data_IF_496736445181
#
_entry.id   IF_496736445181
#
_cell.length_a   1.000
_cell.length_b   1.000
_cell.length_c   1.000
_cell.angle_alpha   90.00
_cell.angle_beta   90.00
_cell.angle_gamma   90.00
#
_symmetry.space_group_name_H-M   'P 1'
#
loop_
_entity.id
_entity.type
_entity.pdbx_description
1 polymer ?
#
# COMPACT_ATOMS: atom_id res chain seq x y z
N UNK A 1 3.21 58.17 -34.87
CA UNK A 1 2.80 59.46 -34.86
C UNK A 1 2.90 59.25 -32.90
N UNK A 2 3.53 59.72 -32.75
CA UNK A 2 4.03 60.74 -31.06
C UNK A 2 3.08 60.58 -29.84
N UNK A 3 3.97 59.49 -28.69
CA UNK A 3 5.28 60.26 -28.20
C UNK A 3 4.68 61.29 -27.19
N UNK A 4 4.38 61.00 -26.54
CA UNK A 4 5.03 61.99 -25.03
C UNK A 4 3.74 62.73 -24.01
N UNK A 5 3.82 62.61 -22.71
CA UNK A 5 5.07 63.54 -21.46
C UNK A 5 4.41 63.25 -20.59
N UNK A 6 5.25 62.52 -19.41
CA UNK A 6 5.77 62.87 -18.39
C UNK A 6 5.67 64.38 -17.35
N UNK A 7 5.71 63.50 -16.22
CA UNK A 7 5.98 64.13 -14.71
C UNK A 7 5.34 65.69 -13.94
N UNK A 8 5.30 65.27 -13.11
CA UNK A 8 5.92 65.89 -11.63
C UNK A 8 4.76 67.17 -11.10
N UNK A 9 4.54 67.00 -10.18
CA UNK A 9 4.19 68.29 -9.33
C UNK A 9 4.31 67.92 -7.38
N UNK A 10 5.27 67.93 -6.82
CA UNK A 10 5.58 67.81 -5.22
C UNK A 10 5.01 68.94 -4.73
N UNK A 11 3.80 69.15 -3.77
CA UNK A 11 4.70 69.57 -2.24
C UNK A 11 3.18 70.50 -1.58
N UNK A 12 3.38 70.09 -0.58
CA UNK A 12 3.21 70.67 0.86
C UNK A 12 1.76 70.84 1.12
N UNK A 13 1.41 70.18 2.16
CA UNK A 13 0.99 71.43 3.52
C UNK A 13 0.70 70.28 4.76
N UNK A 14 1.07 70.96 5.49
CA UNK A 14 1.07 70.31 6.96
C UNK A 14 0.27 70.57 7.86
N UNK A 15 -0.58 69.81 8.33
CA UNK A 15 -1.85 69.73 9.10
C UNK A 15 -1.31 68.81 10.53
N UNK A 16 -1.08 69.27 11.21
CA UNK A 16 -0.82 68.82 12.93
C UNK A 16 -2.34 68.84 13.33
N UNK A 17 -2.64 66.94 13.89
CA UNK A 17 -3.88 66.81 14.72
C UNK A 17 -3.42 65.96 15.56
N UNK A 18 -3.18 65.99 16.74
CA UNK A 18 -2.47 65.36 17.97
C UNK A 18 -4.14 65.00 18.54
N UNK A 19 -4.24 63.23 17.89
CA UNK A 19 -5.39 62.30 18.43
C UNK A 19 -4.39 61.36 19.56
N UNK A 20 -5.01 61.99 20.66
CA UNK A 20 -4.63 60.74 22.15
C UNK A 20 -4.41 58.87 21.60
N UNK A 21 -3.61 58.58 22.38
CA UNK A 21 -3.36 57.32 22.44
C UNK A 21 -4.56 56.58 23.40
N UNK A 22 -5.10 56.07 22.99
CA UNK A 22 -5.77 55.05 23.68
C UNK A 22 -5.11 53.43 23.79
N UNK A 23 -4.61 52.70 24.83
CA UNK A 23 -3.96 51.69 24.77
C UNK A 23 -5.29 50.16 24.54
N UNK A 24 -5.39 50.32 23.16
CA UNK A 24 -6.17 49.21 23.01
C UNK A 24 -5.47 48.03 22.95
N UNK A 25 -5.43 47.31 24.44
CA UNK A 25 -4.56 45.59 23.87
C UNK A 25 -5.60 44.59 22.85
N UNK A 26 -5.16 44.52 21.98
CA UNK A 26 -5.15 43.40 20.85
C UNK A 26 -4.55 42.61 21.51
N UNK A 27 -5.14 41.61 22.07
CA UNK A 27 -4.98 40.41 22.87
C UNK A 27 -5.08 39.89 21.53
N UNK A 28 -4.41 39.35 20.45
CA UNK A 28 -4.37 38.65 19.69
C UNK A 28 -3.64 37.28 20.09
N UNK A 29 -4.87 36.86 20.61
CA UNK A 29 -5.03 35.21 20.69
C UNK A 29 -3.78 34.61 19.51
N UNK A 30 -2.80 34.38 19.78
CA UNK A 30 -2.22 33.37 18.50
C UNK A 30 -2.66 31.96 18.63
N UNK A 31 -3.36 31.79 17.78
CA UNK A 31 -4.11 30.52 17.79
C UNK A 31 -2.78 29.27 17.28
N UNK A 32 -2.28 28.53 18.70
CA UNK A 32 -1.39 27.89 18.72
C UNK A 32 -1.78 26.79 17.31
N UNK A 33 -1.10 27.06 16.38
CA UNK A 33 -0.96 26.35 15.12
C UNK A 33 -0.75 24.79 15.96
N UNK A 34 -1.89 23.72 16.03
CA UNK A 34 -1.50 22.44 16.83
C UNK A 34 -0.83 21.57 16.19
N UNK A 35 0.47 21.41 16.54
CA UNK A 35 1.45 20.43 15.88
C UNK A 35 1.09 19.47 15.50
N UNK A 36 1.13 19.06 14.02
CA UNK A 36 0.68 17.97 13.27
C UNK A 36 0.90 16.45 14.49
N UNK A 37 -0.17 15.16 14.21
CA UNK A 37 -0.20 14.60 15.26
C UNK A 37 0.97 13.57 15.09
N UNK A 38 1.31 13.00 15.81
CA UNK A 38 2.81 12.24 15.92
C UNK A 38 1.99 10.77 15.12
N UNK A 39 2.80 10.33 14.71
CA UNK A 39 2.95 8.64 13.87
C UNK A 39 1.85 7.86 15.34
N UNK A 40 2.94 7.69 16.28
CA UNK A 40 2.38 7.12 17.60
C UNK A 40 0.52 7.53 18.23
N UNK A 41 0.98 9.02 17.88
CA UNK A 41 -0.74 9.41 18.53
C UNK A 41 -1.78 8.61 17.66
N UNK A 42 -1.45 8.70 16.54
CA UNK A 42 -2.54 8.69 15.08
C UNK A 42 -2.62 6.61 15.49
N UNK A 43 -1.60 6.12 15.37
CA UNK A 43 -1.53 4.54 15.51
C UNK A 43 -2.05 4.43 16.66
N UNK A 44 -2.16 4.97 18.00
CA UNK A 44 -2.34 4.43 19.42
C UNK A 44 -4.33 4.82 19.28
N UNK A 45 -4.95 5.68 18.48
CA UNK A 45 -6.17 5.71 18.44
C UNK A 45 -6.60 4.84 17.22
N UNK A 46 -6.19 4.59 16.91
CA UNK A 46 -6.50 2.94 15.14
C UNK A 46 -6.05 1.88 16.37
N UNK A 47 -5.32 1.86 16.99
CA UNK A 47 -5.56 0.51 17.84
C UNK A 47 -6.32 0.23 18.87
N UNK A 48 -6.84 1.36 19.40
CA UNK A 48 -7.76 1.27 20.25
C UNK A 48 -9.07 0.96 19.63
N UNK A 49 -9.61 1.89 18.38
CA UNK A 49 -10.21 1.49 17.19
C UNK A 49 -10.55 0.00 17.05
N UNK A 50 -9.23 -0.54 16.46
CA UNK A 50 -9.19 -2.09 16.36
C UNK A 50 -9.71 -3.01 17.39
N UNK A 51 -9.22 -2.81 18.87
CA UNK A 51 -9.41 -3.27 19.83
C UNK A 51 -10.81 -3.37 20.14
N UNK A 52 -11.63 -2.21 20.49
CA UNK A 52 -13.09 -1.73 20.11
C UNK A 52 -14.04 -2.68 19.36
N UNK A 53 -13.74 -2.87 18.07
CA UNK A 53 -13.98 -3.75 16.76
C UNK A 53 -13.98 -5.05 16.90
N UNK A 54 -12.68 -5.56 17.75
CA UNK A 54 -13.08 -7.23 17.86
C UNK A 54 -14.15 -7.61 18.50
N UNK A 55 -14.52 -9.34 17.95
CA UNK A 55 -15.89 -9.69 18.83
C UNK A 55 -15.23 -10.62 19.73
N UNK A 56 -15.92 -11.43 20.44
CA UNK A 56 -16.11 -12.06 21.57
C UNK A 56 -14.72 -13.18 21.04
N UNK A 57 -14.48 -13.91 19.50
CA UNK A 57 -13.88 -14.69 19.25
C UNK A 57 -12.93 -14.51 18.55
N UNK A 58 -12.56 -13.35 18.64
CA UNK A 58 -11.04 -12.43 18.16
C UNK A 58 -11.53 -12.14 16.51
N UNK A 59 -12.53 -11.81 16.11
CA UNK A 59 -13.00 -11.47 14.74
C UNK A 59 -13.02 -10.25 14.44
N UNK A 60 -12.76 -9.46 13.36
CA UNK A 60 -13.21 -8.40 12.88
C UNK A 60 -13.71 -8.19 11.35
N UNK A 61 -13.77 -9.17 10.72
CA UNK A 61 -14.62 -9.35 9.69
C UNK A 61 -16.22 -9.75 9.67
N UNK A 62 -17.16 -9.51 9.01
CA UNK A 62 -18.64 -10.00 9.78
C UNK A 62 -18.93 -10.98 8.96
N UNK A 63 -18.04 -11.76 7.36
CA UNK A 63 -17.89 -12.94 7.21
C UNK A 63 -17.03 -13.94 8.22
N UNK A 64 -17.41 -14.48 8.97
CA UNK A 64 -16.15 -15.48 9.70
C UNK A 64 -15.74 -16.51 8.74
N UNK A 65 -16.38 -17.10 7.82
CA UNK A 65 -15.56 -17.75 6.95
C UNK A 65 -14.30 -17.26 5.95
N UNK A 66 -14.38 -15.74 5.98
CA UNK A 66 -12.91 -15.12 5.24
C UNK A 66 -12.22 -14.36 6.67
N UNK A 67 -11.03 -14.74 6.76
CA UNK A 67 -9.84 -14.58 8.22
C UNK A 67 -9.30 -13.36 7.39
N UNK A 68 -9.33 -13.13 6.17
CA UNK A 68 -8.33 -11.98 5.65
C UNK A 68 -8.55 -10.94 6.54
N UNK A 69 -9.48 -9.99 6.97
CA UNK A 69 -9.81 -8.77 7.16
C UNK A 69 -9.04 -9.17 8.85
N UNK A 70 -9.10 -10.16 9.08
CA UNK A 70 -8.39 -10.92 11.04
C UNK A 70 -6.80 -10.81 10.70
N UNK A 71 -6.86 -11.49 9.51
CA UNK A 71 -5.30 -11.58 9.66
C UNK A 71 -4.54 -9.85 9.10
N UNK A 72 -5.35 -9.28 8.38
CA UNK A 72 -4.84 -7.72 8.27
C UNK A 72 -4.82 -7.05 9.23
N UNK A 73 -5.90 -7.09 10.28
CA UNK A 73 -5.68 -6.15 11.60
C UNK A 73 -5.06 -7.23 12.43
N UNK A 74 -4.68 -8.25 13.02
CA UNK A 74 -3.41 -8.60 13.86
C UNK A 74 -1.92 -8.44 12.93
N UNK A 75 -1.61 -8.45 11.83
CA UNK A 75 -0.79 -7.49 11.09
C UNK A 75 -0.25 -6.39 11.55
N UNK A 76 -1.71 -5.57 11.16
CA UNK A 76 -1.29 -4.41 11.08
C UNK A 76 -1.51 -3.91 12.97
N UNK A 77 -1.75 -4.59 13.99
CA UNK A 77 -1.46 -3.95 15.69
C UNK A 77 0.01 -4.91 15.49
N UNK A 78 0.50 -5.64 15.44
CA UNK A 78 1.61 -6.41 15.77
C UNK A 78 2.98 -5.17 15.27
N UNK A 79 2.55 -4.74 13.91
CA UNK A 79 3.52 -4.10 13.12
C UNK A 79 3.26 -2.40 13.51
N UNK A 80 2.20 -1.95 14.04
CA UNK A 80 1.97 -0.90 14.70
C UNK A 80 3.15 -0.17 15.73
N UNK A 81 3.98 -1.24 16.32
CA UNK A 81 4.76 -0.10 17.74
C UNK A 81 3.64 -0.37 18.76
N UNK A 82 2.69 -0.48 18.79
CA UNK A 82 1.74 -0.03 19.90
C UNK A 82 1.17 -1.76 20.65
N UNK A 83 1.05 -2.42 20.03
CA UNK A 83 0.63 -3.67 20.35
C UNK A 83 1.58 -5.11 20.02
N UNK A 84 1.70 -5.79 20.88
CA UNK A 84 3.01 -7.30 20.66
C UNK A 84 2.39 -8.38 20.50
N UNK A 85 3.06 -10.03 20.59
CA UNK A 85 2.33 -11.15 20.13
C UNK A 85 1.60 -11.54 21.85
N UNK A 86 1.52 -10.88 22.88
CA UNK A 86 0.74 -11.00 24.27
C UNK A 86 -0.42 -10.03 24.55
N UNK A 87 -0.64 -9.40 23.25
CA UNK A 87 -1.45 -8.50 23.33
C UNK A 87 -2.88 -9.21 22.88
N UNK A 88 -4.19 -9.12 24.47
CA UNK A 88 -5.12 -9.79 24.80
C UNK A 88 -6.12 -9.74 22.74
N UNK A 89 -5.99 -8.47 21.96
CA UNK A 89 -6.37 -9.14 20.59
C UNK A 89 -5.96 -9.44 19.76
N UNK A 90 -4.40 -9.78 20.02
CA UNK A 90 -3.65 -10.04 18.62
C UNK A 90 -3.54 -11.76 19.02
N UNK A 91 -3.55 -11.86 20.02
CA UNK A 91 -4.07 -13.64 20.73
C UNK A 91 -5.11 -14.33 20.39
N UNK A 92 -6.33 -13.19 21.10
CA UNK A 92 -7.57 -13.41 19.96
C UNK A 92 -7.59 -13.94 18.29
N UNK A 93 -7.03 -13.14 18.02
CA UNK A 93 -7.09 -12.99 16.44
C UNK A 93 -6.23 -14.22 16.09
N UNK A 94 -5.50 -14.50 16.36
CA UNK A 94 -4.54 -15.82 15.97
C UNK A 94 -5.05 -16.64 16.35
N UNK A 95 -5.69 -17.10 17.15
CA UNK A 95 -5.79 -18.20 17.94
C UNK A 95 -7.67 -18.68 16.75
N UNK A 96 -8.24 -17.31 16.10
CA UNK A 96 -9.43 -17.57 15.73
C UNK A 96 -8.32 -17.99 13.94
N UNK A 97 -7.11 -17.59 13.63
CA UNK A 97 -6.99 -17.73 12.20
C UNK A 97 -5.90 -19.33 12.50
N UNK A 98 -5.82 -19.39 13.84
CA UNK A 98 -5.01 -20.78 13.74
C UNK A 98 -6.20 -22.21 13.26
N UNK A 99 -7.48 -21.72 13.94
CA UNK A 99 -8.69 -22.67 13.68
C UNK A 99 -8.76 -22.84 11.89
N UNK A 100 -8.46 -22.10 10.94
CA UNK A 100 -8.27 -22.09 9.76
C UNK A 100 -7.48 -22.68 8.82
N UNK A 101 -6.19 -23.35 10.07
CA UNK A 101 -4.70 -23.82 9.57
C UNK A 101 -5.34 -25.44 9.65
N UNK A 102 -4.63 -26.18 8.49
CA UNK A 102 -4.67 -27.28 8.00
C UNK A 102 -3.29 -27.74 8.34
N UNK A 103 -3.06 -29.28 8.38
CA UNK A 103 -1.80 -30.33 8.57
C UNK A 103 -0.89 -30.27 7.05
N UNK A 104 -1.66 -29.93 5.85
CA UNK A 104 -1.13 -29.62 4.94
C UNK A 104 -0.79 -28.11 4.51
N UNK A 105 -0.65 -27.46 5.55
CA UNK A 105 -0.49 -25.78 5.62
C UNK A 105 -1.39 -24.86 4.70
N UNK A 106 -1.60 -23.50 5.40
CA UNK A 106 -1.76 -22.49 4.80
C UNK A 106 -3.18 -22.80 5.24
N UNK A 107 -4.16 -22.26 4.71
CA UNK A 107 -5.66 -22.23 5.22
C UNK A 107 -6.75 -22.25 3.72
N UNK A 108 -6.96 -23.89 3.50
CA UNK A 108 -7.06 -23.96 2.49
C UNK A 108 -8.34 -24.04 2.16
N UNK A 109 -9.90 -23.92 3.56
CA UNK A 109 -10.99 -24.01 3.29
C UNK A 109 -11.52 -22.34 4.16
N UNK A 110 -10.74 -21.22 3.58
CA UNK A 110 -10.80 -20.06 3.49
C UNK A 110 -11.41 -19.17 2.11
N UNK A 111 -12.58 -18.68 2.00
CA UNK A 111 -12.78 -18.29 0.66
C UNK A 111 -12.10 -17.71 -0.16
N UNK A 112 -11.25 -17.31 0.01
CA UNK A 112 -9.64 -16.50 -0.61
C UNK A 112 -8.21 -17.29 -0.10
N UNK A 113 -8.23 -18.53 -0.61
CA UNK A 113 -7.23 -19.32 0.19
C UNK A 113 -6.02 -18.79 0.23
N UNK A 114 -5.30 -18.43 -0.96
CA UNK A 114 -4.51 -17.96 -1.53
C UNK A 114 -3.81 -16.72 -0.85
N UNK A 115 -4.83 -15.47 -0.77
CA UNK A 115 -4.68 -14.26 -0.02
C UNK A 115 -4.86 -14.29 1.45
N UNK A 116 -6.11 -15.35 1.95
CA UNK A 116 -5.82 -15.51 3.65
C UNK A 116 -4.90 -16.23 3.87
N UNK A 117 -4.03 -17.14 3.35
CA UNK A 117 -3.11 -17.64 3.67
C UNK A 117 -2.09 -16.54 3.39
N UNK A 118 -1.18 -15.66 2.43
CA UNK A 118 -0.70 -14.64 2.55
C UNK A 118 -0.57 -13.88 3.55
N UNK A 119 -1.99 -13.18 3.78
CA UNK A 119 -2.51 -12.18 5.08
C UNK A 119 -1.71 -12.82 6.33
N UNK A 120 -2.15 -14.05 6.57
CA UNK A 120 -2.30 -14.89 7.68
C UNK A 120 -0.96 -15.26 8.43
N UNK A 121 -0.30 -15.52 7.04
CA UNK A 121 2.11 -16.06 7.48
C UNK A 121 2.40 -14.61 7.88
N UNK A 122 1.81 -13.44 7.27
CA UNK A 122 2.58 -12.47 7.87
C UNK A 122 2.38 -12.16 9.56
N UNK A 123 0.98 -12.45 9.48
CA UNK A 123 0.30 -12.20 11.20
C UNK A 123 1.05 -13.29 12.39
N UNK A 124 0.99 -14.33 11.48
CA UNK A 124 1.64 -15.61 12.13
C UNK A 124 3.56 -15.04 12.57
N UNK A 125 4.27 -15.02 11.39
CA UNK A 125 5.48 -14.52 11.15
C UNK A 125 5.55 -13.62 12.23
N UNK A 126 4.97 -12.58 12.16
CA UNK A 126 4.94 -11.04 13.29
C UNK A 126 4.80 -11.82 14.88
N UNK A 127 3.81 -12.52 15.06
CA UNK A 127 4.03 -13.03 16.34
C UNK A 127 5.37 -13.95 16.77
N UNK A 128 5.73 -14.90 16.03
CA UNK A 128 6.80 -15.71 16.11
C UNK A 128 8.00 -15.62 16.76
N UNK A 129 8.17 -14.83 17.61
CA UNK A 129 8.94 -14.45 18.26
C UNK A 129 9.91 -15.69 19.28
N UNK A 130 9.10 -16.44 20.03
CA UNK A 130 9.26 -17.78 20.40
C UNK A 130 9.41 -19.28 19.73
N UNK A 131 9.28 -18.73 18.26
CA UNK A 131 9.52 -20.07 17.36
C UNK A 131 7.78 -21.21 17.43
N UNK A 132 6.94 -20.55 18.18
CA UNK A 132 5.59 -21.25 18.70
C UNK A 132 4.81 -22.00 17.01
N UNK A 133 4.90 -20.53 16.24
CA UNK A 133 4.28 -20.50 14.45
C UNK A 133 5.16 -20.98 13.90
N UNK A 134 6.68 -21.54 14.01
CA UNK A 134 7.68 -22.29 12.82
C UNK A 134 7.17 -23.00 11.91
N UNK A 135 6.31 -23.99 12.34
CA UNK A 135 5.53 -25.02 11.96
C UNK A 135 4.40 -24.69 10.79
N UNK A 136 3.39 -23.97 11.34
CA UNK A 136 2.92 -22.72 10.80
C UNK A 136 2.84 -22.13 9.29
N UNK A 137 3.97 -21.19 9.87
CA UNK A 137 4.74 -20.46 9.22
C UNK A 137 5.62 -20.63 7.91
N UNK A 138 6.41 -21.95 8.00
CA UNK A 138 6.85 -23.11 6.92
C UNK A 138 5.53 -23.69 6.13
N UNK A 139 4.52 -24.60 6.65
CA UNK A 139 3.40 -24.75 5.91
C UNK A 139 2.96 -23.70 5.06
N UNK A 140 2.51 -22.71 5.67
CA UNK A 140 1.98 -21.60 4.88
C UNK A 140 2.86 -20.86 3.41
N UNK A 141 4.42 -20.86 3.87
CA UNK A 141 5.28 -20.92 2.98
C UNK A 141 5.27 -21.67 1.66
N UNK A 142 5.05 -23.33 1.97
CA UNK A 142 5.02 -24.22 1.25
C UNK A 142 3.75 -24.52 0.42
N UNK A 143 2.49 -23.85 0.90
CA UNK A 143 0.92 -24.25 0.76
C UNK A 143 0.85 -22.41 -0.77
N UNK A 144 2.03 -21.75 -0.38
CA UNK A 144 1.51 -20.01 -1.54
C UNK A 144 2.56 -20.64 -2.50
N UNK A 145 3.97 -21.46 -2.09
CA UNK A 145 4.21 -21.90 -3.51
C UNK A 145 3.77 -22.75 -4.44
N UNK A 146 3.03 -23.96 -3.58
CA UNK A 146 2.35 -24.59 -4.55
C UNK A 146 1.19 -24.16 -5.13
N UNK A 147 0.60 -23.01 -5.02
CA UNK A 147 -0.37 -22.46 -5.50
C UNK A 147 -0.31 -20.99 -6.42
N UNK A 148 1.24 -20.61 -6.76
CA UNK A 148 1.75 -20.12 -7.70
C UNK A 148 1.07 -20.86 -9.12
N UNK A 149 0.79 -20.38 -10.14
CA UNK A 149 0.53 -20.80 -11.74
C UNK A 149 2.21 -21.06 -12.09
N UNK A 150 2.10 -22.03 -12.15
CA UNK A 150 3.36 -22.96 -12.44
C UNK A 150 3.35 -24.25 -13.73
N UNK A 151 4.42 -24.89 -13.99
CA UNK A 151 4.61 -26.08 -14.00
C UNK A 151 3.11 -26.87 -13.32
N UNK A 152 3.47 -26.90 -12.57
CA UNK A 152 2.89 -27.71 -11.24
C UNK A 152 0.85 -27.76 -11.71
N UNK A 153 0.35 -26.65 -12.34
CA UNK A 153 -0.98 -26.12 -12.78
C UNK A 153 -1.02 -26.63 -14.85
N UNK A 154 0.12 -27.11 -15.16
CA UNK A 154 0.60 -27.32 -16.06
C UNK A 154 0.84 -26.07 -16.98
N UNK A 155 1.48 -24.56 -16.74
CA UNK A 155 1.88 -23.25 -17.28
C UNK A 155 2.78 -23.38 -17.53
N UNK A 156 3.47 -22.92 -18.69
CA UNK A 156 4.77 -22.69 -18.80
C UNK A 156 5.22 -21.02 -18.86
N UNK A 157 6.38 -20.57 -19.09
CA UNK A 157 6.36 -19.20 -19.40
C UNK A 157 6.10 -18.31 -20.22
N UNK A 158 5.54 -19.41 -21.19
CA UNK A 158 4.93 -18.48 -22.57
C UNK A 158 3.76 -17.99 -22.08
N UNK A 159 2.56 -18.85 -20.86
CA UNK A 159 1.30 -18.23 -20.60
C UNK A 159 1.43 -17.35 -19.80
N UNK A 160 0.15 -16.12 -19.85
CA UNK A 160 0.15 -15.59 -19.02
C UNK A 160 -0.08 -15.23 -17.84
N UNK A 161 -0.51 -16.37 -17.38
CA UNK A 161 -0.73 -17.16 -15.88
C UNK A 161 0.15 -17.06 -14.99
N UNK A 162 1.33 -17.75 -15.83
CA UNK A 162 2.67 -18.06 -15.30
C UNK A 162 3.44 -17.01 -14.15
N UNK A 163 3.87 -17.53 -12.91
CA UNK A 163 4.51 -17.11 -11.99
C UNK A 163 3.79 -16.51 -11.21
N UNK A 164 2.36 -15.87 -11.54
CA UNK A 164 1.51 -15.12 -10.93
C UNK A 164 0.07 -16.41 -9.96
N UNK A 165 0.12 -15.18 -8.51
CA UNK A 165 -0.98 -15.97 -7.74
C UNK A 165 -2.60 -15.51 -8.16
N UNK A 166 -3.62 -15.69 -7.53
CA UNK A 166 -4.86 -15.28 -7.22
C UNK A 166 -5.15 -15.37 -5.92
N UNK A 167 -6.56 -15.54 -6.22
CA UNK A 167 -7.32 -15.62 -4.80
C UNK A 167 -7.67 -16.85 -4.02
N UNK A 168 -7.39 -17.52 -5.24
CA UNK A 168 -7.18 -18.99 -4.77
C UNK A 168 -9.56 -19.11 -5.10
N UNK A 169 -10.01 -20.51 -4.93
CA UNK A 169 -10.92 -20.92 -5.32
C UNK A 169 -11.45 -21.44 -6.41
N UNK A 170 -12.85 -20.89 -7.18
CA UNK A 170 -13.58 -21.21 -8.49
C UNK A 170 -12.95 -20.53 -9.46
N UNK A 171 -12.36 -19.01 -9.24
CA UNK A 171 -11.78 -18.34 -10.22
C UNK A 171 -10.18 -17.83 -9.72
N UNK A 172 -10.03 -18.90 -9.71
CA UNK A 172 -8.51 -18.06 -9.39
C UNK A 172 -7.79 -18.26 -10.92
N UNK A 173 -8.15 -17.12 -11.47
CA UNK A 173 -6.60 -16.52 -11.87
C UNK A 173 -5.70 -15.75 -11.19
N UNK A 174 -4.45 -15.38 -11.51
CA UNK A 174 -3.99 -14.64 -11.14
C UNK A 174 -3.77 -13.14 -11.27
N UNK A 175 -3.31 -12.65 -10.71
CA UNK A 175 -3.77 -10.90 -10.37
C UNK A 175 -2.29 -10.01 -9.81
N UNK A 176 -2.16 -9.05 -9.88
CA UNK A 176 -0.89 -8.27 -9.26
C UNK A 176 -1.22 -8.34 -7.90
N UNK A 177 -2.31 -7.86 -7.15
CA UNK A 177 -2.50 -7.78 -5.94
C UNK A 177 -2.07 -8.73 -5.23
N UNK A 178 -3.01 -9.68 -5.85
CA UNK A 178 -2.42 -11.53 -4.71
C UNK A 178 -1.42 -11.64 -4.71
N UNK A 179 -0.49 -11.74 -6.02
CA UNK A 179 0.82 -11.88 -6.21
C UNK A 179 1.55 -10.94 -5.44
N UNK A 180 1.27 -9.61 -5.47
CA UNK A 180 2.18 -9.01 -4.43
C UNK A 180 1.83 -9.56 -2.94
N UNK A 181 0.85 -9.88 -2.69
CA UNK A 181 0.68 -10.14 -0.92
C UNK A 181 1.32 -11.28 -0.86
N UNK A 182 0.88 -12.26 -1.76
CA UNK A 182 2.39 -13.68 -1.73
C UNK A 182 3.42 -13.49 -1.72
N UNK A 183 4.51 -12.37 -2.15
CA UNK A 183 5.34 -12.33 -2.16
C UNK A 183 6.31 -11.54 -1.04
N UNK A 184 5.05 -10.75 -0.76
CA UNK A 184 5.80 -9.84 0.83
C UNK A 184 5.88 -10.76 1.62
N UNK A 185 4.54 -11.80 1.81
CA UNK A 185 4.46 -12.66 2.92
C UNK A 185 5.73 -13.78 2.76
N UNK A 186 6.32 -14.32 1.56
CA UNK A 186 7.45 -15.17 1.97
C UNK A 186 8.42 -14.24 2.38
N UNK A 187 8.92 -12.86 1.25
CA UNK A 187 10.26 -12.46 1.93
C UNK A 187 10.04 -11.85 3.30
N UNK A 188 9.28 -11.50 3.80
CA UNK A 188 8.94 -10.68 5.09
C UNK A 188 9.09 -12.50 6.03
N UNK A 189 8.62 -13.60 6.28
CA UNK A 189 9.10 -14.46 6.69
C UNK A 189 10.55 -16.02 6.61
N UNK A 190 10.88 -14.67 5.60
CA UNK A 190 12.62 -15.36 5.66
C UNK A 190 13.00 -15.82 4.28
N UNK A 191 12.09 -16.09 3.52
CA UNK A 191 12.22 -16.64 1.88
C UNK A 191 13.13 -15.73 1.31
N UNK A 192 14.30 -16.37 0.48
CA UNK A 192 15.04 -15.78 0.14
C UNK A 192 14.29 -15.08 -1.07
N UNK A 193 15.10 -13.95 -1.77
CA UNK A 193 14.68 -13.90 -3.45
C UNK A 193 15.28 -14.70 -4.82
N UNK A 194 16.25 -15.52 -4.01
CA UNK A 194 16.55 -17.10 -5.01
C UNK A 194 15.78 -17.84 -5.36
N UNK A 195 14.26 -18.18 -4.20
CA UNK A 195 13.36 -18.85 -4.48
C UNK A 195 12.79 -19.12 -5.74
N UNK A 196 12.82 -20.27 -6.22
CA UNK A 196 12.01 -20.24 -7.63
C UNK A 196 10.72 -19.25 -7.98
N UNK A 197 9.49 -19.74 -6.47
CA UNK A 197 8.92 -18.59 -6.67
C UNK A 197 8.73 -17.36 -6.58
N UNK A 198 10.18 -16.43 -6.66
CA UNK A 198 10.81 -15.03 -6.65
C UNK A 198 10.39 -14.98 -8.47
N UNK A 199 11.57 -15.77 -8.99
CA UNK A 199 11.87 -15.96 -10.27
C UNK A 199 10.93 -16.29 -11.18
N UNK A 200 9.41 -16.95 -10.79
CA UNK A 200 8.61 -17.17 -11.52
C UNK A 200 7.79 -15.80 -11.61
N UNK A 201 7.62 -15.63 -10.57
CA UNK A 201 6.95 -14.33 -10.30
C UNK A 201 7.64 -13.10 -11.17
N UNK A 202 8.65 -12.72 -11.12
CA UNK A 202 9.62 -11.79 -12.03
C UNK A 202 8.56 -11.85 -13.74
N UNK A 203 7.84 -13.08 -14.19
CA UNK A 203 7.92 -13.33 -15.48
C UNK A 203 6.20 -12.58 -15.64
N UNK A 204 5.40 -13.36 -14.47
CA UNK A 204 4.21 -12.41 -14.54
C UNK A 204 3.95 -10.76 -14.19
N UNK A 205 5.13 -10.28 -13.11
CA UNK A 205 5.26 -9.16 -13.09
C UNK A 205 5.41 -8.22 -14.14
N UNK A 206 6.87 -8.65 -14.84
CA UNK A 206 7.41 -8.18 -16.26
C UNK A 206 5.89 -7.97 -17.12
N UNK A 207 4.96 -8.82 -17.24
CA UNK A 207 3.46 -8.80 -18.36
C UNK A 207 2.80 -8.24 -17.40
N UNK A 208 2.91 -7.90 -16.19
CA UNK A 208 1.89 -6.62 -15.59
C UNK A 208 1.56 -5.24 -15.95
N UNK A 209 3.28 -5.05 -16.82
CA UNK A 209 4.10 -3.50 -16.45
C UNK A 209 3.66 -2.98 -18.29
N UNK A 210 3.45 -2.38 -17.86
CA UNK A 210 3.42 -1.09 -19.18
C UNK A 210 4.43 -0.63 -19.59
N UNK A 211 5.45 -1.61 -20.42
CA UNK A 211 6.91 -1.63 -20.49
C UNK A 211 7.14 -2.66 -21.65
N UNK A 212 7.36 -1.42 -22.99
CA UNK A 212 8.23 -2.27 -24.22
C UNK A 212 9.47 -2.87 -24.35
N UNK A 213 9.57 -3.83 -23.43
CA UNK A 213 10.72 -4.26 -23.58
C UNK A 213 10.58 -6.13 -23.69
N UNK A 214 12.09 -6.33 -23.62
CA UNK A 214 12.14 -8.28 -24.17
C UNK A 214 11.44 -8.80 -22.52
N UNK A 215 11.16 -8.10 -22.04
CA UNK A 215 10.82 -9.27 -20.74
C UNK A 215 8.85 -8.85 -20.99
N UNK A 216 8.64 -8.17 -21.77
CA UNK A 216 6.41 -8.20 -21.67
C UNK A 216 6.73 -8.18 -23.37
N UNK A 217 6.31 -9.17 -23.45
CA UNK A 217 5.54 -9.59 -25.28
C UNK A 217 3.92 -9.77 -25.16
N UNK A 218 3.50 -8.66 -24.18
CA UNK A 218 1.89 -8.36 -24.05
C UNK A 218 1.41 -7.11 -25.31
N UNK A 219 0.38 -7.48 -25.95
CA UNK A 219 0.44 -6.80 -26.82
C UNK A 219 0.01 -5.16 -26.21
N UNK A 220 -0.38 -4.84 -25.77
CA UNK A 220 -1.03 -3.63 -24.78
C UNK A 220 0.48 -2.68 -24.19
N UNK A 221 1.84 -3.46 -24.14
CA UNK A 221 2.82 -3.00 -23.44
C UNK A 221 3.37 -1.74 -23.60
N UNK A 222 3.65 -2.01 -25.64
CA UNK A 222 4.19 -1.20 -26.72
C UNK A 222 2.67 -0.06 -26.71
N UNK A 223 1.38 -0.21 -26.45
CA UNK A 223 0.72 1.07 -26.41
C UNK A 223 0.46 2.40 -25.43
N UNK A 224 0.39 1.85 -24.09
CA UNK A 224 0.59 2.60 -23.02
C UNK A 224 2.25 3.20 -23.01
N UNK A 225 3.27 2.33 -22.71
CA UNK A 225 4.20 2.02 -22.54
C UNK A 225 5.16 3.52 -21.84
N UNK A 226 4.41 3.64 -20.42
CA UNK A 226 4.43 4.52 -19.29
C UNK A 226 5.24 3.94 -18.16
N UNK A 227 5.61 2.52 -18.23
CA UNK A 227 6.56 2.12 -16.84
C UNK A 227 5.38 1.83 -15.98
N UNK A 228 4.41 2.09 -15.77
CA UNK A 228 3.57 1.81 -14.90
C UNK A 228 2.71 0.21 -14.91
N UNK A 229 1.83 -0.40 -14.02
CA UNK A 229 1.38 -1.70 -13.81
C UNK A 229 0.43 -1.81 -14.18
N UNK A 230 -0.58 -2.71 -14.86
CA UNK A 230 -2.41 -3.07 -14.72
C UNK A 230 -2.27 -4.76 -14.03
N UNK A 231 -3.66 -4.79 -13.35
CA UNK A 231 -3.88 -5.60 -12.90
C UNK A 231 -3.57 -7.19 -13.23
N UNK A 232 -3.59 -7.54 -14.32
CA UNK A 232 -3.44 -8.58 -14.90
C UNK A 232 -3.04 -8.96 -16.38
N UNK A 233 -2.12 -9.69 -16.58
CA UNK A 233 -2.30 -10.11 -18.22
C UNK A 233 -3.24 -11.25 -18.34
N UNK A 234 -3.40 -11.97 -17.46
CA UNK A 234 -4.13 -13.18 -17.66
C UNK A 234 -5.54 -12.95 -18.55
N UNK A 235 -6.33 -13.87 -19.76
CA UNK A 235 -7.13 -13.51 -20.12
C UNK A 235 -7.59 -12.33 -20.89
N UNK A 236 -6.32 -12.31 -21.42
CA UNK A 236 -6.01 -10.90 -22.25
C UNK A 236 -6.03 -9.68 -21.88
N UNK A 237 -5.52 -9.79 -20.36
CA UNK A 237 -5.14 -8.47 -20.06
C UNK A 237 -6.60 -7.33 -19.08
N UNK A 238 -6.20 -7.00 -17.85
CA UNK A 238 -7.07 -6.31 -17.59
C UNK A 238 -6.11 -5.18 -16.93
N UNK A 239 -7.30 -3.73 -16.77
CA UNK A 239 -6.43 -2.74 -15.61
C UNK A 239 -8.16 -2.97 -15.44
N UNK A 240 -8.07 -1.87 -13.95
CA UNK A 240 -9.22 -1.53 -12.91
C UNK A 240 -9.61 0.18 -13.52
N UNK A 241 -8.35 0.70 -13.95
CA UNK A 241 -8.03 2.04 -14.65
C UNK A 241 -9.26 2.28 -15.88
N UNK A 242 -9.54 1.00 -16.83
CA UNK A 242 -9.56 0.53 -18.06
C UNK A 242 -8.59 0.66 -19.08
N UNK A 243 -9.48 0.48 -20.38
CA UNK A 243 -8.52 1.09 -21.27
C UNK A 243 -8.10 2.32 -21.78
N UNK A 244 -7.33 2.69 -22.88
CA UNK A 244 -7.38 3.75 -23.42
C UNK A 244 -8.09 3.76 -24.67
N UNK A 245 -7.95 5.10 -25.51
CA UNK A 245 -8.33 5.28 -26.73
C UNK A 245 -7.90 4.48 -27.75
N UNK A 246 -6.41 3.62 -27.81
CA UNK A 246 -6.27 3.19 -28.74
C UNK A 246 -5.95 1.73 -28.17
N UNK A 247 -6.83 1.08 -27.23
CA UNK A 247 -6.90 -0.04 -26.77
C UNK A 247 -5.67 -0.46 -26.21
N UNK A 248 -4.92 0.15 -25.31
CA UNK A 248 -3.88 -0.15 -24.38
C UNK A 248 -4.89 -0.33 -23.52
N UNK A 249 -4.19 -0.77 -22.49
CA UNK A 249 -4.77 -0.88 -20.55
C UNK A 249 -3.81 0.38 -19.80
N UNK A 250 -4.53 1.33 -19.39
CA UNK A 250 -3.77 2.39 -18.35
C UNK A 250 -3.58 1.69 -16.73
N UNK A 251 -1.97 2.18 -16.81
CA UNK A 251 -1.16 1.88 -15.78
C UNK A 251 -2.18 2.59 -14.14
N UNK A 252 -1.53 2.58 -13.25
CA UNK A 252 -2.39 2.82 -12.05
C UNK A 252 -1.17 2.86 -10.97
N UNK A 253 -1.66 3.79 -10.36
CA UNK A 253 -0.06 4.13 -9.57
C UNK A 253 -0.85 2.80 -7.90
N UNK A 254 -1.40 2.46 -7.29
CA UNK A 254 -1.02 1.47 -6.36
C UNK A 254 -1.31 -0.34 -6.85
N UNK A 255 -1.42 -0.65 -8.13
CA UNK A 255 -0.70 -1.80 -8.83
C UNK A 255 1.03 -1.15 -9.34
N UNK A 256 1.63 0.08 -9.94
CA UNK A 256 2.86 0.60 -10.08
C UNK A 256 3.61 0.51 -8.53
N UNK A 257 3.51 1.32 -7.38
CA UNK A 257 3.78 0.82 -6.76
C UNK A 257 3.71 -0.62 -5.44
N UNK A 258 3.16 -1.88 -5.93
CA UNK A 258 2.99 -2.81 -5.31
C UNK A 258 3.56 -3.92 -6.41
N UNK A 259 3.95 -3.23 -7.85
CA UNK A 259 4.85 -3.93 -8.99
C UNK A 259 6.19 -3.65 -8.53
N UNK A 260 6.35 -2.40 -8.22
CA UNK A 260 7.81 -2.29 -7.89
C UNK A 260 8.62 -2.57 -6.67
N UNK A 261 8.17 -2.51 -5.41
CA UNK A 261 7.76 -3.36 -4.47
C UNK A 261 8.06 -5.11 -4.57
N UNK A 262 7.48 -5.66 -5.32
CA UNK A 262 7.50 -7.02 -5.67
C UNK A 262 8.65 -7.28 -6.68
N UNK A 263 9.25 -5.94 -7.21
CA UNK A 263 9.99 -6.40 -8.35
C UNK A 263 11.76 -6.17 -7.30
N UNK A 264 11.38 -5.35 -6.50
CA UNK A 264 12.34 -5.60 -5.31
C UNK A 264 12.59 -6.80 -4.18
N UNK A 265 11.76 -7.53 -3.92
CA UNK A 265 11.30 -8.50 -3.49
C UNK A 265 12.22 -9.83 -4.34
N UNK A 266 11.56 -9.82 -5.48
CA UNK A 266 12.23 -11.01 -6.24
C UNK A 266 13.50 -10.60 -6.77
N UNK A 267 14.63 -9.38 -5.49
CA UNK A 267 15.91 -9.26 -6.07
C UNK A 267 16.72 -8.43 -7.33
N UNK A 268 15.77 -7.56 -7.66
CA UNK A 268 16.15 -6.59 -8.68
C UNK A 268 16.39 -5.54 -8.33
N UNK A 269 17.30 -5.06 -8.42
CA UNK A 269 17.87 -3.55 -8.06
C UNK A 269 17.33 -2.63 -8.47
N UNK A 270 17.18 -1.18 -8.40
CA UNK A 270 17.18 0.37 -8.96
C UNK A 270 17.43 0.42 -10.19
N UNK A 271 18.20 -0.47 -10.77
CA UNK A 271 19.35 -0.35 -12.17
C UNK A 271 18.40 -1.60 -12.89
N UNK A 272 17.65 -2.45 -12.61
CA UNK A 272 16.62 -2.84 -14.05
C UNK A 272 16.08 -1.91 -14.72
N UNK A 273 15.73 -2.35 -15.51
CA UNK A 273 15.27 -1.61 -16.38
C UNK A 273 14.03 -1.27 -15.86
N UNK A 274 13.08 -2.37 -15.11
CA UNK A 274 11.94 -2.70 -15.42
C UNK A 274 11.70 -1.73 -13.62
N UNK A 275 12.43 -1.85 -12.86
CA UNK A 275 12.66 -0.71 -11.45
C UNK A 275 12.26 0.44 -12.07
N UNK A 276 13.17 0.77 -12.85
CA UNK A 276 13.70 2.10 -13.67
C UNK A 276 12.03 3.15 -14.12
N UNK A 277 11.77 2.23 -14.85
CA UNK A 277 10.32 2.38 -15.77
C UNK A 277 9.68 2.76 -14.68
N UNK A 278 9.05 1.46 -13.31
CA UNK A 278 8.35 1.78 -12.66
C UNK A 278 8.60 3.16 -12.17
N UNK A 279 9.73 3.76 -11.52
CA UNK A 279 10.38 4.69 -10.98
C UNK A 279 9.44 6.29 -11.40
N UNK A 280 10.26 5.77 -13.28
CA UNK A 280 9.82 7.17 -13.47
C UNK A 280 8.35 7.70 -13.56
N UNK A 281 7.47 5.99 -13.78
CA UNK A 281 5.60 6.38 -13.86
C UNK A 281 5.60 7.16 -11.89
N UNK A 282 6.22 6.52 -11.03
CA UNK A 282 5.72 7.27 -10.14
C UNK A 282 6.26 8.71 -9.82
N UNK A 283 7.57 8.90 -10.38
CA UNK A 283 8.22 10.32 -10.31
C UNK A 283 6.86 11.60 -10.92
N UNK A 284 6.38 10.75 -12.03
CA UNK A 284 5.42 11.87 -12.96
C UNK A 284 3.61 11.84 -12.09
N UNK A 285 3.55 10.78 -11.62
CA UNK A 285 2.36 10.53 -10.60
C UNK A 285 2.84 10.35 -9.18
N UNK A 286 3.43 11.58 -8.68
CA UNK A 286 3.43 11.47 -7.44
C UNK A 286 2.26 12.31 -6.58
N UNK A 287 1.65 11.60 -5.52
CA UNK A 287 1.24 12.22 -5.22
C UNK A 287 0.25 11.15 -3.54
N UNK A 288 -0.61 12.34 -2.30
CA UNK A 288 -0.98 11.70 -1.35
C UNK A 288 -2.55 11.76 -1.20
N UNK A 289 -2.78 12.46 -2.37
CA UNK A 289 -4.41 13.32 -2.05
C UNK A 289 -5.56 12.04 -2.71
N UNK A 290 -4.93 11.04 -3.91
CA UNK A 290 -5.87 10.15 -4.44
C UNK A 290 -5.03 9.06 -4.64
N UNK A 291 -4.97 7.69 -5.90
CA UNK A 291 -4.45 7.03 -6.12
C UNK A 291 -4.78 7.35 -7.22
N UNK A 292 -3.23 7.54 -8.33
CA UNK A 292 -3.50 8.02 -9.71
C UNK A 292 -3.91 7.11 -10.23
N UNK A 293 -5.14 7.55 -11.25
CA UNK A 293 -5.68 6.31 -12.45
C UNK A 293 -6.88 6.24 -11.87
N UNK A 294 -7.05 6.25 -10.15
CA UNK A 294 -8.42 5.56 -10.10
C UNK A 294 -9.12 6.95 -9.14
N UNK A 295 -8.54 7.50 -9.01
CA UNK A 295 -8.88 8.79 -7.80
C UNK A 295 -9.26 7.88 -6.40
N UNK A 296 -10.51 8.62 -5.44
CA UNK A 296 -10.31 7.51 -4.29
C UNK A 296 -10.50 5.99 -4.32
N UNK A 297 -10.73 5.86 -5.22
CA UNK A 297 -11.12 4.08 -5.46
C UNK A 297 -9.14 3.48 -4.81
N UNK A 298 -10.21 2.38 -3.85
CA UNK A 298 -8.72 1.83 -3.09
C UNK A 298 -7.67 2.61 -2.74
N UNK A 299 -7.99 3.91 -2.11
CA UNK A 299 -6.52 5.05 -1.42
C UNK A 299 -6.15 4.50 -0.44
N UNK A 300 -6.62 3.55 0.58
CA UNK A 300 -6.28 3.14 1.72
C UNK A 300 -5.31 1.78 1.44
N UNK A 301 -5.42 1.05 0.77
CA UNK A 301 -4.58 -0.15 -0.57
C UNK A 301 -3.35 0.79 -1.04
N UNK A 302 -3.55 1.91 -1.61
CA UNK A 302 -2.65 3.16 -2.12
C UNK A 302 -1.75 3.08 -1.26
N UNK A 303 -1.88 3.85 -0.03
CA UNK A 303 -1.42 3.95 1.13
C UNK A 303 -0.23 2.91 1.54
N UNK A 304 -1.38 1.79 1.36
CA UNK A 304 -0.44 0.58 2.03
C UNK A 304 1.24 0.45 1.18
N UNK A 305 0.51 0.15 -0.44
CA UNK A 305 1.75 -0.09 -0.85
C UNK A 305 2.23 0.51 -1.59
N UNK A 306 2.00 2.18 -1.02
CA UNK A 306 3.10 3.73 -1.86
C UNK A 306 4.09 3.55 -0.33
N UNK A 307 3.54 3.42 0.86
CA UNK A 307 4.64 3.56 1.92
C UNK A 307 5.36 2.61 1.80
N UNK A 308 5.38 1.35 1.92
CA UNK A 308 5.55 -0.16 1.70
C UNK A 308 6.90 0.12 0.68
N UNK A 309 6.89 0.66 -0.48
CA UNK A 309 7.32 0.48 -1.74
C UNK A 309 8.20 1.70 -1.50
N UNK A 310 8.39 2.54 -1.01
CA UNK A 310 9.39 4.12 -0.73
C UNK A 310 10.02 3.13 0.41
N UNK A 311 9.68 2.89 1.38
CA UNK A 311 10.52 2.48 2.33
C UNK A 311 11.73 1.17 2.04
N UNK A 312 11.59 0.79 1.17
CA UNK A 312 12.28 -0.36 0.31
C UNK A 312 13.50 0.40 -0.75
N UNK A 313 12.86 1.67 -0.72
CA UNK A 313 13.76 2.73 -1.60
C UNK A 313 15.35 2.84 -0.67
N UNK A 314 14.62 3.33 0.89
CA UNK A 314 15.87 3.08 1.59
C UNK A 314 16.09 5.19 1.72
N UNK A 315 15.59 6.12 0.87
CA UNK A 315 15.64 7.08 1.25
C UNK A 315 14.58 8.18 1.23
N UNK A 316 14.90 9.12 2.40
CA UNK A 316 14.09 9.57 3.79
C UNK A 316 13.34 10.47 2.33
N UNK A 317 13.36 10.89 1.50
CA UNK A 317 13.12 11.74 0.32
C UNK A 317 13.17 11.18 -0.60
N UNK A 318 11.96 11.68 -1.58
CA UNK A 318 11.41 11.25 -3.16
C UNK A 318 11.56 12.47 -4.06
N UNK A 319 12.16 12.30 -5.07
CA UNK A 319 11.97 13.77 -6.14
C UNK A 319 11.17 13.09 -6.95
N UNK A 320 10.10 13.80 -7.46
CA UNK A 320 9.35 13.73 -8.26
C UNK A 320 9.47 14.51 -9.93
N UNK A 321 9.31 14.00 -10.95
CA UNK A 321 9.45 14.61 -12.38
C UNK A 321 9.59 16.10 -12.48
N UNK A 322 9.13 16.61 -11.62
CA UNK A 322 9.75 18.47 -11.32
C UNK A 322 10.65 18.86 -11.04
N UNK A 323 10.69 17.90 -10.28
CA UNK A 323 12.32 17.92 -9.48
C UNK A 323 12.28 18.59 -7.92
N UNK A 324 10.91 18.59 -7.50
CA UNK A 324 10.40 18.69 -5.89
C UNK A 324 10.81 17.35 -5.26
N UNK A 325 11.35 18.16 -4.47
CA UNK A 325 11.85 16.88 -3.05
C UNK A 325 10.99 16.70 -2.23
N UNK A 326 10.07 15.80 -1.77
CA UNK A 326 8.77 15.66 -0.74
C UNK A 326 9.81 14.41 0.38
N UNK A 327 9.52 14.61 1.82
CA UNK A 327 9.48 14.08 2.60
C UNK A 327 8.24 13.17 2.66
N UNK A 328 8.53 12.14 1.86
CA UNK A 328 7.52 10.66 1.40
C UNK A 328 6.84 9.97 2.71
N UNK A 329 7.21 10.42 3.93
CA UNK A 329 6.83 10.14 5.48
C UNK A 329 6.05 10.83 5.74
N UNK A 330 6.60 12.25 6.04
CA UNK A 330 5.86 13.41 5.99
C UNK A 330 4.48 13.74 5.63
N UNK A 331 3.96 13.70 4.05
CA UNK A 331 3.44 13.42 3.43
C UNK A 331 2.31 12.74 3.64
N UNK A 332 2.92 11.57 3.51
CA UNK A 332 1.68 10.25 3.81
C UNK A 332 1.08 10.30 5.06
N UNK A 333 1.79 10.53 6.34
CA UNK A 333 1.48 11.16 8.04
C UNK A 333 0.38 11.78 7.79
N UNK A 334 0.51 13.33 7.04
CA UNK A 334 -0.26 14.37 7.33
C UNK A 334 -1.86 13.84 6.38
N UNK A 335 -1.17 12.95 5.46
CA UNK A 335 -2.38 12.36 4.63
C UNK A 335 -3.56 11.63 5.11
N UNK A 336 -3.19 10.40 6.10
CA UNK A 336 -3.55 9.98 7.13
C UNK A 336 -4.17 10.70 8.11
N UNK A 337 -3.77 11.83 8.80
CA UNK A 337 -4.12 12.57 9.93
C UNK A 337 -5.03 13.50 9.63
N UNK A 338 -5.25 13.96 8.41
CA UNK A 338 -6.39 14.76 7.33
C UNK A 338 -7.63 13.55 7.41
N UNK A 339 -8.03 12.47 7.37
CA UNK A 339 -8.85 11.56 6.84
C UNK A 339 -8.84 10.73 8.26
N UNK A 340 -8.15 10.44 9.47
CA UNK A 340 -8.40 9.75 10.41
C UNK A 340 -9.80 10.49 11.24
N UNK A 341 -11.28 8.96 11.63
CA UNK A 341 -12.10 9.31 12.02
C UNK A 341 -12.04 10.06 13.47
N UNK A 342 -12.97 10.51 14.28
CA UNK A 342 -12.78 10.84 16.06
C UNK A 342 -12.49 9.64 16.69
N UNK A 343 -13.06 8.51 16.18
CA UNK A 343 -12.36 7.15 16.78
C UNK A 343 -11.40 6.48 17.02
N UNK A 344 -10.76 7.19 15.65
CA UNK A 344 -8.96 6.51 15.32
C UNK A 344 -9.21 5.52 14.19
N UNK A 345 -10.35 5.60 13.73
CA UNK A 345 -10.43 5.00 12.08
C UNK A 345 -10.22 5.39 11.54
N UNK A 346 -10.20 4.94 9.87
CA UNK A 346 -10.22 5.27 9.03
C UNK A 346 -11.59 4.53 7.78
N UNK A 347 -12.03 5.10 7.30
CA UNK A 347 -12.91 4.63 6.24
C UNK A 347 -13.11 5.61 4.96
N UNK A 348 -12.74 4.55 3.59
CA UNK A 348 -13.55 5.41 2.77
C UNK A 348 -14.66 5.77 2.14
N UNK A 349 -14.46 7.05 1.87
CA UNK A 349 -16.31 7.06 1.36
C UNK A 349 -16.54 6.76 -0.05
N UNK A 350 -15.63 6.34 -1.18
CA UNK A 350 -15.53 5.29 -1.75
C UNK A 350 -15.38 3.64 -1.24
N UNK A 351 -16.35 3.02 -1.20
CA UNK A 351 -16.76 1.84 -0.88
C UNK A 351 -15.83 0.63 -1.87
N UNK A 352 -15.31 0.99 -2.56
CA UNK A 352 -14.82 -0.09 -3.76
C UNK A 352 -13.58 -0.84 -3.16
N UNK A 353 -14.00 -1.85 -3.74
CA UNK A 353 -12.51 -2.77 -2.78
C UNK A 353 -12.88 -3.15 -1.54
N UNK A 354 -13.89 -3.18 -1.12
CA UNK A 354 -14.52 -3.22 0.45
C UNK A 354 -13.72 -2.04 1.49
N UNK A 355 -13.18 -0.86 0.53
CA UNK A 355 -12.74 0.23 1.53
C UNK A 355 -13.93 1.40 2.26
N UNK A 356 -14.89 0.80 2.03
CA UNK A 356 -16.14 0.95 3.45
C UNK A 356 -16.14 0.21 4.78
N UNK A 357 -15.82 -0.83 4.40
CA UNK A 357 -15.05 -1.48 5.91
C UNK A 357 -14.12 -0.61 6.52
N UNK A 358 -14.28 -0.24 7.94
CA UNK A 358 -13.19 0.72 8.34
C UNK A 358 -12.25 -0.63 9.32
N UNK A 359 -12.79 -1.80 9.76
CA UNK A 359 -11.71 -2.31 9.92
C UNK A 359 -10.86 -2.68 9.14
N UNK A 360 -11.16 -2.86 7.69
CA UNK A 360 -10.52 -3.37 6.64
C UNK A 360 -9.14 -2.48 6.52
N UNK A 361 -9.75 -0.66 6.42
CA UNK A 361 -9.28 0.26 5.96
C UNK A 361 -8.46 0.81 7.06
N UNK A 362 -8.61 0.43 8.44
CA UNK A 362 -7.78 1.11 9.60
C UNK A 362 -6.77 -0.07 9.66
N UNK A 363 -7.11 -1.14 9.23
CA UNK A 363 -5.11 -1.86 9.19
C UNK A 363 -4.59 -1.42 8.45
N UNK A 364 -4.95 -1.69 6.87
CA UNK A 364 -4.45 -0.54 5.67
C UNK A 364 -3.83 0.47 6.05
N UNK A 365 -4.54 1.35 6.84
CA UNK A 365 -3.96 2.84 7.22
C UNK A 365 -2.77 2.53 8.74
N UNK A 366 -2.83 1.67 9.53
CA UNK A 366 -1.92 1.19 10.17
C UNK A 366 -0.58 0.69 9.54
N UNK A 367 -0.72 -0.28 8.42
CA UNK A 367 0.26 -0.49 7.87
C UNK A 367 1.26 0.40 7.23
N UNK A 368 0.94 1.01 6.60
CA UNK A 368 1.08 2.56 6.22
C UNK A 368 1.71 3.46 7.05
N UNK A 369 1.46 3.68 7.95
CA UNK A 369 1.81 4.36 9.33
C UNK A 369 3.11 3.38 9.60
N UNK A 370 3.33 2.30 9.78
CA UNK A 370 4.22 1.48 9.97
C UNK A 370 5.42 1.72 9.16
N UNK A 371 5.26 1.96 7.66
CA UNK A 371 5.89 1.69 6.85
C UNK A 371 6.56 3.45 7.09
N UNK A 372 6.00 4.24 7.74
CA UNK A 372 6.61 5.40 7.94
C UNK A 372 7.76 5.70 9.07
N UNK A 373 7.94 4.82 9.75
CA UNK A 373 9.04 4.64 11.10
C UNK A 373 10.24 4.59 10.29
N UNK A 374 11.09 5.20 10.57
CA UNK A 374 12.43 5.31 10.36
C UNK A 374 13.17 3.49 10.89
N UNK A 375 13.45 2.69 10.22
CA UNK A 375 14.53 1.62 10.76
C UNK A 375 15.39 2.28 11.88
N UNK A 376 15.73 2.10 13.66
CA UNK A 376 16.67 2.39 14.11
C UNK A 376 17.92 1.35 14.22
N UNK A 377 18.86 1.87 13.19
CA UNK A 377 20.00 1.43 12.72
C UNK A 377 20.77 0.62 14.07
#
# INVERSE_FOLDING_TARGET
MNLSNRRAFLENSAGLAALALLPGALSGRARAQEAAPSVDALAAKAVRFLRSRQDGDGVWSADRKEPGITALAVTALLKSGQAGPADPAVVKGLSHLESFVKPEGGLPDAAHANYATAVALMAFHHANADGRYDAIVKGSQEFLKDRQWDEGEGKTPADPFYGGSGYGGRNNRPDLSNTTFMLEALRESGVPPTDPAFQRALVFLSRCQNLDSEFNDQPWAKKVNDGGFIYTPANGGTSVAGPDDDGGLRSYASMTYAGLKSLIYAGLTLDDPRAKAALEYIKNNYTVDENPGLGQRGLYYYYQVFGKALSLLGSDTFQDAAGVSHDWRADLVAALAKRQGPNGEWVNANDAFMEGDANLVTAYGLMALASTRRKTA
#
